data_IF_435903685889
#
_entry.id   IF_435903685889
#
_cell.length_a   1.000
_cell.length_b   1.000
_cell.length_c   1.000
_cell.angle_alpha   90.00
_cell.angle_beta   90.00
_cell.angle_gamma   90.00
#
_symmetry.space_group_name_H-M   'P 1'
#
loop_
_entity.id
_entity.type
_entity.pdbx_description
1 polymer ?
#
# COMPACT_ATOMS: atom_id res chain seq x y z
N UNK A 1 -20.23 -8.50 -37.05
CA UNK A 1 -19.11 -7.85 -36.10
C UNK A 1 -19.29 -6.96 -34.98
N UNK A 2 -19.26 -7.71 -33.97
CA UNK A 2 -19.48 -6.83 -32.69
C UNK A 2 -18.04 -6.09 -32.12
N UNK A 3 -18.02 -4.72 -31.08
CA UNK A 3 -16.78 -4.26 -30.88
C UNK A 3 -15.66 -4.81 -30.29
N UNK A 4 -15.59 -5.97 -29.72
CA UNK A 4 -14.45 -6.49 -29.49
C UNK A 4 -13.97 -7.98 -31.07
N UNK A 5 -14.55 -8.17 -32.37
CA UNK A 5 -14.26 -8.22 -33.20
C UNK A 5 -13.15 -7.38 -34.17
N UNK A 6 -13.69 -5.87 -33.82
CA UNK A 6 -13.07 -4.98 -34.34
C UNK A 6 -11.57 -4.74 -33.47
N UNK A 7 -11.57 -5.20 -32.62
CA UNK A 7 -10.32 -4.99 -31.49
C UNK A 7 -9.47 -5.95 -31.86
N UNK A 8 -9.64 -7.27 -32.49
CA UNK A 8 -9.23 -8.51 -32.45
C UNK A 8 -8.43 -8.18 -34.00
N UNK A 9 -9.39 -7.78 -34.64
CA UNK A 9 -8.91 -7.37 -36.49
C UNK A 9 -7.62 -6.01 -36.22
N UNK A 10 -8.01 -5.37 -35.48
CA UNK A 10 -6.86 -4.08 -35.35
C UNK A 10 -5.38 -4.89 -35.14
N UNK A 11 -5.53 -6.01 -34.25
CA UNK A 11 -4.14 -6.64 -33.55
C UNK A 11 -3.93 -7.09 -34.39
N UNK A 12 -4.25 -8.14 -34.95
CA UNK A 12 -4.07 -9.22 -36.48
C UNK A 12 -3.32 -8.37 -37.84
N UNK A 13 -3.61 -7.27 -37.80
CA UNK A 13 -2.80 -6.17 -39.23
C UNK A 13 -1.37 -5.23 -38.40
N UNK A 14 -1.15 -5.63 -37.28
CA UNK A 14 -0.19 -4.18 -36.61
C UNK A 14 0.99 -5.90 -36.78
N UNK A 15 0.38 -7.19 -36.25
CA UNK A 15 1.68 -8.53 -36.44
C UNK A 15 2.37 -8.98 -37.78
N UNK A 16 1.28 -8.57 -38.87
CA UNK A 16 1.57 -8.71 -40.36
C UNK A 16 2.62 -7.44 -41.10
N UNK A 17 2.92 -6.61 -40.49
CA UNK A 17 3.31 -5.52 -40.88
C UNK A 17 5.22 -5.94 -40.41
N UNK A 18 5.21 -6.44 -39.38
CA UNK A 18 6.31 -6.66 -38.88
C UNK A 18 6.93 -8.30 -39.32
N UNK A 19 6.75 -8.65 -40.28
CA UNK A 19 7.60 -9.85 -40.75
C UNK A 19 7.56 -10.05 -42.43
N UNK A 20 9.49 -8.94 -42.80
CA UNK A 20 10.42 -10.16 -43.36
C UNK A 20 11.52 -9.61 -42.92
N UNK A 21 12.20 -10.04 -42.03
CA UNK A 21 13.41 -10.24 -41.32
C UNK A 21 13.98 -11.41 -40.16
N UNK A 22 13.42 -12.70 -40.89
CA UNK A 22 14.04 -13.50 -40.44
C UNK A 22 15.36 -13.99 -41.47
N UNK A 23 16.62 -14.14 -40.79
CA UNK A 23 17.89 -14.52 -40.97
C UNK A 23 17.61 -16.06 -42.21
N UNK A 24 17.91 -15.77 -43.67
CA UNK A 24 18.75 -16.92 -44.74
C UNK A 24 20.06 -16.58 -43.61
N UNK A 25 20.56 -18.13 -43.63
CA UNK A 25 21.73 -18.36 -43.59
C UNK A 25 23.05 -18.34 -44.80
N UNK A 26 23.50 -17.08 -45.10
CA UNK A 26 24.71 -17.14 -45.72
C UNK A 26 24.79 -15.58 -46.01
N UNK A 27 25.44 -14.21 -45.83
CA UNK A 27 25.57 -12.70 -45.43
C UNK A 27 26.76 -12.19 -44.95
N UNK A 28 27.12 -11.60 -45.40
CA UNK A 28 28.33 -11.14 -44.92
C UNK A 28 27.95 -10.07 -43.84
N UNK A 29 28.67 -9.43 -42.45
CA UNK A 29 28.53 -8.53 -42.17
C UNK A 29 28.08 -6.97 -42.19
N UNK A 30 28.65 -6.92 -43.59
CA UNK A 30 28.38 -4.87 -43.85
C UNK A 30 26.98 -5.24 -44.63
N UNK A 31 26.14 -6.38 -44.96
CA UNK A 31 24.77 -5.78 -45.72
C UNK A 31 23.74 -6.40 -44.72
N UNK A 32 24.01 -6.53 -43.53
CA UNK A 32 23.28 -6.88 -42.57
C UNK A 32 23.09 -5.41 -41.75
N UNK A 33 24.36 -4.76 -41.75
CA UNK A 33 24.06 -3.37 -41.39
C UNK A 33 23.64 -2.27 -41.90
N UNK A 34 23.47 -2.64 -43.28
CA UNK A 34 22.68 -1.60 -44.00
C UNK A 34 21.22 -1.90 -43.98
N UNK A 35 20.51 -2.70 -43.88
CA UNK A 35 19.62 -3.34 -44.07
C UNK A 35 18.88 -3.10 -42.49
N UNK A 36 19.34 -3.17 -41.34
CA UNK A 36 18.86 -2.31 -40.19
C UNK A 36 18.76 -0.86 -40.39
N UNK A 37 19.78 0.10 -40.86
CA UNK A 37 19.83 1.69 -41.07
C UNK A 37 18.44 1.46 -41.73
N UNK A 38 17.75 0.79 -43.32
CA UNK A 38 17.15 1.23 -43.67
C UNK A 38 15.69 1.04 -43.72
N UNK A 39 15.80 0.01 -42.71
CA UNK A 39 14.17 -0.45 -41.73
C UNK A 39 14.06 0.83 -40.73
N UNK A 40 15.22 1.63 -40.23
CA UNK A 40 14.80 2.55 -39.29
C UNK A 40 14.60 4.03 -39.93
N UNK A 41 14.96 3.88 -40.75
CA UNK A 41 14.61 5.35 -41.78
C UNK A 41 13.39 4.85 -41.99
N UNK A 42 12.79 4.07 -42.62
CA UNK A 42 11.01 3.57 -42.75
C UNK A 42 10.42 4.00 -42.08
N UNK A 43 10.71 3.40 -40.79
CA UNK A 43 9.64 3.23 -39.39
C UNK A 43 9.57 4.41 -39.06
N UNK A 44 10.87 5.48 -38.87
CA UNK A 44 10.95 6.79 -38.31
C UNK A 44 9.89 7.85 -39.60
N UNK A 45 9.77 7.40 -40.90
CA UNK A 45 8.99 8.04 -41.28
C UNK A 45 7.64 8.17 -41.95
N UNK A 46 7.46 6.89 -41.37
CA UNK A 46 5.97 6.20 -41.29
C UNK A 46 4.93 6.59 -39.93
N UNK A 47 6.13 6.84 -38.93
CA UNK A 47 5.42 8.02 -37.73
C UNK A 47 5.33 8.91 -37.73
N UNK A 48 6.28 9.53 -38.63
CA UNK A 48 6.24 11.20 -39.03
C UNK A 48 5.23 11.43 -40.00
N UNK A 49 4.84 10.43 -40.68
CA UNK A 49 3.65 10.66 -42.00
C UNK A 49 2.25 10.65 -41.31
N UNK A 50 2.30 9.79 -39.87
CA UNK A 50 1.21 9.26 -39.53
C UNK A 50 1.09 10.73 -38.64
N UNK A 51 1.55 11.36 -37.99
CA UNK A 51 1.79 12.69 -37.63
C UNK A 51 0.94 13.63 -37.99
N UNK A 52 1.79 13.48 -39.37
CA UNK A 52 1.44 14.46 -40.11
C UNK A 52 0.19 14.93 -40.54
N UNK A 53 -0.52 13.71 -41.03
CA UNK A 53 -1.89 13.33 -41.30
C UNK A 53 -2.81 13.82 -40.18
N UNK A 54 -2.23 13.58 -38.79
CA UNK A 54 -3.21 13.53 -37.35
C UNK A 54 -3.10 14.79 -37.44
N UNK A 55 -2.35 15.78 -37.69
CA UNK A 55 -2.58 17.30 -37.86
C UNK A 55 -3.36 18.29 -38.79
N UNK A 56 -3.66 17.63 -39.95
CA UNK A 56 -4.64 18.05 -40.57
C UNK A 56 -6.04 17.95 -40.74
N UNK A 57 -6.24 16.76 -39.90
CA UNK A 57 -7.72 16.34 -39.30
C UNK A 57 -8.45 17.77 -38.32
N UNK A 58 -7.60 18.44 -38.24
CA UNK A 58 -7.90 19.15 -36.62
C UNK A 58 -8.19 20.64 -36.87
N UNK A 59 -8.27 20.77 -38.41
CA UNK A 59 -8.38 22.10 -38.54
C UNK A 59 -9.41 22.40 -39.46
N UNK A 60 -10.38 21.50 -39.42
CA UNK A 60 -11.41 21.57 -40.28
C UNK A 60 -13.23 21.07 -39.75
N UNK A 61 -13.15 21.65 -38.83
CA UNK A 61 -14.18 21.66 -37.97
C UNK A 61 -14.52 23.25 -37.58
N UNK A 62 -14.65 24.50 -38.33
CA UNK A 62 -15.15 25.43 -37.90
C UNK A 62 -15.53 25.82 -38.77
N UNK A 63 -17.27 25.30 -39.01
CA UNK A 63 -17.93 26.19 -40.40
C UNK A 63 -19.65 26.31 -39.94
N UNK A 64 -20.06 27.60 -39.24
CA UNK A 64 -20.94 28.39 -39.71
C UNK A 64 -21.97 27.74 -39.17
N UNK A 65 -23.16 27.64 -37.88
CA UNK A 65 -24.53 28.16 -38.30
C UNK A 65 -24.91 29.32 -37.46
N UNK A 66 -25.46 30.43 -38.07
CA UNK A 66 -25.99 31.95 -37.88
C UNK A 66 -27.68 31.41 -38.05
N UNK A 67 -28.04 31.55 -37.09
CA UNK A 67 -29.84 32.01 -37.37
C UNK A 67 -30.35 33.03 -35.83
N UNK A 68 -30.42 34.47 -36.23
CA UNK A 68 -31.65 35.44 -35.54
C UNK A 68 -32.66 34.81 -35.80
N UNK A 69 -33.47 35.25 -34.55
CA UNK A 69 -34.26 35.54 -34.15
C UNK A 69 -35.65 35.65 -33.30
N UNK A 70 -36.44 36.29 -32.22
CA UNK A 70 -37.42 36.03 -31.68
C UNK A 70 -37.43 35.80 -30.53
N UNK A 71 -37.87 36.64 -29.70
CA UNK A 71 -38.07 37.42 -28.51
C UNK A 71 -38.51 36.80 -26.75
N UNK A 72 -39.06 37.00 -26.23
CA UNK A 72 -39.72 36.27 -24.75
C UNK A 72 -41.06 36.35 -24.74
N UNK A 73 -41.95 34.96 -23.66
CA UNK A 73 -42.60 36.01 -23.02
C UNK A 73 -43.28 34.47 -22.63
N UNK A 74 -43.42 34.08 -21.06
CA UNK A 74 -44.34 33.15 -20.36
C UNK A 74 -45.53 32.12 -20.71
N UNK A 75 -44.94 31.24 -19.97
CA UNK A 75 -45.66 30.46 -18.95
C UNK A 75 -45.02 29.67 -17.67
N UNK A 76 -45.81 30.31 -16.90
CA UNK A 76 -44.92 29.52 -15.51
C UNK A 76 -45.74 28.13 -15.30
N UNK A 77 -44.82 27.45 -14.70
CA UNK A 77 -45.06 25.84 -13.98
C UNK A 77 -44.26 25.36 -13.20
N UNK A 78 -44.25 25.49 -11.86
CA UNK A 78 -43.00 24.79 -11.25
C UNK A 78 -42.76 23.49 -11.87
N UNK A 79 -41.45 23.26 -10.82
CA UNK A 79 -40.92 22.27 -9.91
C UNK A 79 -39.56 22.77 -9.72
N UNK A 80 -38.88 23.69 -8.23
CA UNK A 80 -37.94 24.00 -8.03
C UNK A 80 -36.92 23.54 -8.41
N UNK A 81 -35.84 23.56 -9.41
CA UNK A 81 -34.31 23.56 -8.86
C UNK A 81 -33.86 23.62 -6.92
N UNK A 82 -33.42 22.73 -6.36
CA UNK A 82 -32.97 22.55 -4.97
C UNK A 82 -31.49 23.49 -5.36
N UNK A 83 -31.37 24.35 -4.94
CA UNK A 83 -30.28 25.75 -5.13
C UNK A 83 -29.48 24.47 -4.42
N UNK A 84 -28.12 24.42 -4.94
CA UNK A 84 -26.96 23.66 -4.44
C UNK A 84 -26.79 24.82 -3.37
N UNK A 85 -26.78 25.28 -2.35
CA UNK A 85 -26.43 26.27 -1.17
C UNK A 85 -25.22 25.67 -0.95
N UNK A 86 -23.81 26.54 -1.60
CA UNK A 86 -22.76 26.92 -1.00
C UNK A 86 -22.68 26.67 0.05
N UNK A 87 -22.83 25.36 0.45
CA UNK A 87 -21.71 25.11 1.67
C UNK A 87 -20.51 25.38 2.36
N UNK A 88 -20.58 26.90 3.08
CA UNK A 88 -19.08 27.01 3.25
C UNK A 88 -18.06 25.54 3.31
N UNK A 89 -17.02 25.54 3.26
CA UNK A 89 -16.49 24.18 3.69
C UNK A 89 -16.13 24.21 5.25
N UNK A 90 -16.78 22.69 5.75
CA UNK A 90 -16.90 22.42 6.77
C UNK A 90 -15.41 22.45 7.19
N UNK A 91 -15.36 23.05 8.69
CA UNK A 91 -14.34 23.52 9.05
C UNK A 91 -13.35 22.19 9.40
N UNK A 92 -12.71 21.97 8.74
CA UNK A 92 -12.06 19.98 8.89
C UNK A 92 -11.51 19.47 10.03
N UNK A 93 -11.70 19.24 10.87
CA UNK A 93 -10.81 18.77 12.30
C UNK A 93 -10.34 17.57 12.25
N UNK A 94 -8.71 18.05 12.40
CA UNK A 94 -8.27 16.79 12.53
C UNK A 94 -8.26 15.66 13.95
N UNK A 95 -8.67 14.56 12.65
CA UNK A 95 -9.13 13.19 13.50
C UNK A 95 -7.96 12.55 14.10
N UNK A 96 -8.86 12.37 15.65
CA UNK A 96 -7.56 12.22 16.56
C UNK A 96 -7.77 10.36 16.90
N UNK A 97 -9.03 9.55 16.72
CA UNK A 97 -9.26 8.58 16.87
C UNK A 97 -9.35 7.54 15.56
N UNK A 98 -8.24 7.02 15.58
CA UNK A 98 -7.72 5.86 13.84
C UNK A 98 -7.66 4.58 14.46
N UNK A 99 -8.02 4.02 13.88
CA UNK A 99 -8.48 2.23 14.15
C UNK A 99 -7.56 1.95 12.43
N UNK A 100 -6.11 1.48 12.50
CA UNK A 100 -5.97 0.78 11.46
C UNK A 100 -5.27 -0.37 11.54
N UNK A 101 -6.12 -1.07 11.16
CA UNK A 101 -6.32 -2.69 10.40
C UNK A 101 -4.89 -3.16 9.74
N UNK A 102 -4.27 -3.62 10.50
CA UNK A 102 -2.95 -3.65 10.29
C UNK A 102 -2.25 -4.72 8.97
N UNK A 103 -2.58 -4.51 7.89
CA UNK A 103 -2.19 -6.27 6.94
C UNK A 103 -0.24 -6.20 6.86
N UNK A 104 -0.13 -7.78 6.74
CA UNK A 104 1.00 -8.13 5.74
C UNK A 104 1.69 -8.26 5.02
N UNK A 105 2.87 -7.26 4.75
CA UNK A 105 3.61 -6.91 3.50
C UNK A 105 2.99 -5.94 2.77
N UNK A 106 1.76 -5.61 2.93
CA UNK A 106 1.67 -4.44 2.03
C UNK A 106 1.81 -2.88 2.39
N UNK A 107 3.06 -2.42 3.39
CA UNK A 107 4.02 -1.89 3.33
C UNK A 107 2.56 -0.86 4.94
N UNK A 108 2.74 -1.73 5.72
CA UNK A 108 1.39 -1.43 6.46
C UNK A 108 2.71 -0.75 7.72
N UNK A 109 3.82 -1.14 7.85
CA UNK A 109 4.59 -0.75 8.85
C UNK A 109 4.84 0.72 8.15
N UNK A 110 5.23 1.45 7.98
CA UNK A 110 5.14 2.81 7.06
C UNK A 110 3.97 3.26 7.40
N UNK A 111 2.60 3.07 7.38
CA UNK A 111 1.55 3.70 7.75
C UNK A 111 1.28 3.51 9.18
N UNK A 112 1.99 2.68 10.21
CA UNK A 112 1.96 2.11 11.44
C UNK A 112 2.97 3.60 12.18
N UNK A 113 4.50 3.61 11.32
CA UNK A 113 5.11 4.56 11.70
C UNK A 113 4.40 6.38 11.71
N UNK A 114 3.61 6.37 10.65
CA UNK A 114 2.85 7.96 10.18
C UNK A 114 2.00 7.85 11.49
N UNK A 115 1.33 6.63 11.91
CA UNK A 115 0.70 7.06 12.87
C UNK A 115 0.74 7.10 14.39
N UNK A 116 2.31 6.45 14.82
CA UNK A 116 3.01 6.67 15.62
C UNK A 116 3.71 7.50 15.82
N UNK A 117 3.90 8.73 14.46
CA UNK A 117 4.45 9.99 14.80
C UNK A 117 3.14 10.92 15.34
N UNK A 118 2.22 10.86 14.31
CA UNK A 118 0.90 11.84 14.97
C UNK A 118 0.47 11.86 16.25
N UNK A 119 0.39 10.24 16.84
CA UNK A 119 -0.03 10.07 18.24
C UNK A 119 0.65 10.73 18.78
N UNK A 120 2.19 10.90 18.86
CA UNK A 120 2.92 11.43 19.60
C UNK A 120 2.83 13.06 19.90
N UNK A 121 2.92 13.74 18.83
CA UNK A 121 2.80 14.90 18.08
C UNK A 121 1.66 15.42 18.75
N UNK A 122 0.36 14.88 18.98
CA UNK A 122 -1.22 15.67 19.67
C UNK A 122 -1.53 14.88 21.25
N UNK A 123 -0.20 14.37 21.74
CA UNK A 123 -0.30 13.63 23.04
C UNK A 123 -1.46 12.52 23.21
N UNK A 124 -1.63 11.68 21.73
CA UNK A 124 -2.67 10.79 22.07
C UNK A 124 -2.47 9.43 22.50
N UNK A 125 -3.49 8.73 23.42
CA UNK A 125 -3.23 7.38 23.46
C UNK A 125 -3.48 5.73 22.67
N UNK A 126 -2.40 5.28 22.86
CA UNK A 126 -2.32 3.98 22.43
C UNK A 126 -2.80 2.64 22.46
N UNK A 127 -3.52 1.82 21.79
CA UNK A 127 -4.15 0.62 22.10
C UNK A 127 -2.47 -0.43 21.91
N UNK A 128 -1.81 -0.37 23.13
CA UNK A 128 -0.77 -0.88 22.93
C UNK A 128 -0.85 -2.52 23.39
N UNK A 129 -0.15 -3.49 23.02
CA UNK A 129 -0.21 -4.94 23.46
C UNK A 129 -0.13 -4.86 24.93
N UNK A 130 -0.94 -5.77 25.35
CA UNK A 130 -0.38 -5.90 26.89
C UNK A 130 0.35 -7.23 27.14
N UNK A 131 1.41 -6.99 27.10
CA UNK A 131 2.92 -7.75 26.74
C UNK A 131 2.90 -8.84 28.09
N UNK A 132 2.29 -8.70 28.93
CA UNK A 132 1.43 -10.01 30.36
C UNK A 132 1.47 -11.39 29.56
N UNK A 133 0.13 -10.81 28.24
CA UNK A 133 -0.38 -11.99 28.07
C UNK A 133 0.05 -12.49 26.70
N UNK A 134 1.20 -11.97 25.92
CA UNK A 134 1.65 -12.18 24.65
C UNK A 134 3.35 -11.53 24.67
N UNK A 135 3.93 -12.58 24.91
CA UNK A 135 5.21 -12.65 25.35
C UNK A 135 6.29 -12.64 24.11
N UNK A 136 5.66 -12.84 23.05
CA UNK A 136 6.28 -13.05 21.41
C UNK A 136 6.07 -12.59 20.67
N UNK A 137 6.56 -11.68 20.01
CA UNK A 137 5.94 -10.44 19.05
C UNK A 137 4.95 -9.76 19.75
N UNK A 138 5.68 -8.60 20.17
CA UNK A 138 4.52 -7.59 21.22
C UNK A 138 4.09 -6.70 20.35
N UNK A 139 4.58 -6.65 18.88
CA UNK A 139 4.07 -5.68 18.03
C UNK A 139 2.45 -6.38 17.32
N UNK A 140 2.12 -7.20 18.14
CA UNK A 140 0.69 -7.90 17.88
C UNK A 140 -0.19 -8.14 18.96
N UNK A 141 -1.79 -7.36 18.91
CA UNK A 141 -2.39 -7.71 19.73
C UNK A 141 -2.87 -8.97 19.95
N UNK A 142 -3.47 -9.32 18.88
CA UNK A 142 -3.89 -10.56 18.39
C UNK A 142 -3.43 -11.28 17.84
N UNK A 143 -3.13 -12.60 17.13
CA UNK A 143 -3.31 -13.53 15.85
C UNK A 143 -4.41 -14.68 15.63
N UNK A 144 -4.03 -14.64 14.53
CA UNK A 144 -5.02 -15.89 13.74
C UNK A 144 -5.66 -17.42 14.77
N UNK A 145 -6.91 -17.30 15.94
CA UNK A 145 -7.36 -18.12 16.11
C UNK A 145 -7.52 -17.46 17.36
N UNK A 146 -7.35 -16.54 17.66
CA UNK A 146 -7.39 -15.70 18.94
C UNK A 146 -8.84 -14.93 18.96
N UNK A 147 -9.48 -15.11 19.79
CA UNK A 147 -10.46 -14.16 20.39
C UNK A 147 -10.06 -12.45 20.72
N UNK A 148 -10.09 -11.55 20.17
CA UNK A 148 -9.55 -10.10 20.58
C UNK A 148 -10.27 -9.64 21.90
N UNK A 149 -9.83 -9.65 22.70
CA UNK A 149 -10.72 -8.99 24.29
C UNK A 149 -9.93 -7.66 24.53
N UNK A 150 -10.50 -6.79 25.34
CA UNK A 150 -9.45 -5.55 25.71
C UNK A 150 -8.35 -6.37 26.82
N UNK A 151 -8.49 -7.47 27.29
CA UNK A 151 -6.92 -7.56 27.89
C UNK A 151 -5.81 -7.72 27.57
N UNK A 152 -5.94 -8.17 26.05
CA UNK A 152 -5.14 -7.90 25.10
C UNK A 152 -4.43 -6.60 25.25
N UNK A 153 -4.65 -5.09 25.58
CA UNK A 153 -4.08 -4.14 25.78
C UNK A 153 -4.09 -3.68 26.96
N UNK A 154 -3.24 -2.80 26.89
CA UNK A 154 -2.73 -2.18 27.97
C UNK A 154 -3.75 -1.28 28.69
N UNK A 155 -4.08 -1.30 29.73
CA UNK A 155 -5.45 -1.23 30.69
C UNK A 155 -5.31 0.89 30.89
N UNK A 156 -5.84 1.41 30.33
CA UNK A 156 -5.94 2.79 30.86
C UNK A 156 -6.66 2.95 31.74
N UNK A 157 -6.27 4.03 32.25
CA UNK A 157 -6.97 4.45 34.10
C UNK A 157 -8.05 5.08 33.69
N UNK A 158 -8.90 5.35 34.77
CA UNK A 158 -10.65 5.94 34.43
C UNK A 158 -10.86 6.84 33.67
N UNK A 159 -11.92 6.91 32.60
CA UNK A 159 -11.99 8.12 31.71
C UNK A 159 -10.96 8.18 31.04
N UNK A 160 -10.00 7.50 30.66
CA UNK A 160 -9.10 7.68 29.47
C UNK A 160 -9.37 6.98 28.38
N UNK A 161 -9.25 7.21 26.71
CA UNK A 161 -9.46 6.26 26.08
C UNK A 161 -8.17 6.45 25.08
N UNK A 162 -8.67 4.76 24.41
CA UNK A 162 -7.67 4.89 23.11
C UNK A 162 -7.79 5.93 22.26
N UNK A 163 -6.65 6.61 21.67
CA UNK A 163 -7.04 7.26 20.17
C UNK A 163 -6.47 6.28 18.93
N UNK A 164 -5.28 5.60 18.94
CA UNK A 164 -4.98 5.28 17.56
C UNK A 164 -4.57 3.50 18.50
N UNK A 165 -4.83 2.78 17.58
CA UNK A 165 -4.52 1.21 16.94
C UNK A 165 -4.10 0.90 15.85
N UNK A 166 -2.76 0.88 15.97
CA UNK A 166 -1.99 0.09 14.40
C UNK A 166 -1.23 -1.74 14.37
N UNK A 167 -0.89 -2.13 16.00
CA UNK A 167 -0.56 -3.16 16.18
C UNK A 167 -1.38 -4.02 15.00
N UNK A 168 -0.56 -5.49 14.97
CA UNK A 168 -0.99 -6.51 13.75
C UNK A 168 -2.44 -7.39 15.06
N UNK A 169 -3.45 -6.82 14.71
CA UNK A 169 -4.48 -7.59 15.11
C UNK A 169 -5.46 -8.02 14.41
N UNK A 170 -5.93 -9.39 14.48
CA UNK A 170 -7.14 -10.00 13.60
C UNK A 170 -8.49 -9.02 13.70
N UNK A 171 -8.71 -8.33 12.36
CA UNK A 171 -9.61 -7.44 12.58
C UNK A 171 -11.46 -7.93 13.12
N UNK A 172 -11.92 -7.87 14.09
CA UNK A 172 -12.96 -7.92 14.34
C UNK A 172 -13.72 -6.88 14.69
N UNK A 173 -14.82 -6.40 13.58
CA UNK A 173 -15.77 -5.39 14.15
C UNK A 173 -16.55 -4.88 15.73
N UNK A 174 -16.56 -6.23 16.12
CA UNK A 174 -17.10 -6.39 17.05
C UNK A 174 -16.00 -5.61 18.72
N UNK A 175 -14.95 -6.44 18.45
CA UNK A 175 -13.94 -6.21 19.50
C UNK A 175 -13.09 -5.08 19.63
N UNK A 176 -13.07 -4.39 17.85
CA UNK A 176 -12.44 -3.16 17.71
C UNK A 176 -13.53 -1.61 17.82
N UNK A 177 -14.89 -2.04 18.30
CA UNK A 177 -15.79 -1.20 18.79
C UNK A 177 -15.65 -1.09 19.99
N UNK A 178 -15.50 -2.51 20.69
CA UNK A 178 -15.36 -2.69 22.34
C UNK A 178 -14.01 -1.39 22.75
N UNK A 179 -13.13 -1.58 21.66
CA UNK A 179 -12.22 -1.28 22.34
C UNK A 179 -11.51 0.51 21.93
N UNK A 180 -12.45 0.65 20.63
CA UNK A 180 -11.98 2.39 20.08
C UNK A 180 -12.84 3.42 20.44
N UNK A 181 -13.50 4.17 20.60
CA UNK A 181 -14.22 5.32 20.35
C UNK A 181 -15.34 5.54 19.22
N UNK A 182 -16.40 5.85 19.48
CA UNK A 182 -17.39 5.58 18.67
C UNK A 182 -16.98 6.72 17.19
N UNK A 183 -16.34 7.62 17.65
CA UNK A 183 -15.88 8.44 16.44
C UNK A 183 -14.49 8.10 15.89
N UNK A 184 -14.20 6.91 15.79
CA UNK A 184 -13.34 6.03 15.34
C UNK A 184 -13.28 5.98 13.98
N UNK A 185 -11.86 6.69 13.37
CA UNK A 185 -12.15 6.65 11.64
C UNK A 185 -11.06 5.12 11.24
N UNK A 186 -11.72 4.29 10.56
CA UNK A 186 -11.13 2.42 10.54
C UNK A 186 -10.60 2.96 8.82
N UNK A 187 -9.27 2.57 9.02
CA UNK A 187 -8.13 2.56 8.12
C UNK A 187 -7.77 1.37 7.74
N UNK A 188 -7.28 0.93 6.31
CA UNK A 188 -6.49 -0.32 6.14
C UNK A 188 -5.78 -0.04 5.05
N UNK A 189 -4.57 -0.76 4.35
CA UNK A 189 -4.07 -0.94 3.70
C UNK A 189 -3.72 -2.10 2.61
N UNK A 190 -4.29 -2.58 1.47
CA UNK A 190 -4.10 -3.93 0.83
C UNK A 190 -2.82 -3.72 -0.73
N UNK A 191 -2.92 -4.64 -0.58
CA UNK A 191 -1.40 -5.07 -1.78
C UNK A 191 -1.75 -5.77 -2.82
N UNK A 192 -1.32 -5.88 -3.96
CA UNK A 192 -1.83 -7.08 -5.15
C UNK A 192 -1.50 -8.19 -4.47
N UNK A 193 -2.46 -9.05 -4.61
CA UNK A 193 -2.50 -10.84 -3.42
C UNK A 193 -1.22 -11.11 -4.04
N UNK A 194 -0.59 -11.54 -5.09
CA UNK A 194 0.33 -12.15 -5.77
C UNK A 194 1.95 -11.21 -5.39
N UNK A 195 1.99 -10.01 -5.11
CA UNK A 195 2.53 -9.21 -5.00
C UNK A 195 3.09 -9.38 -3.40
N UNK A 196 2.36 -9.12 -3.20
CA UNK A 196 1.81 -9.37 -1.53
C UNK A 196 2.88 -11.08 -0.88
N UNK A 197 2.26 -12.11 -1.86
CA UNK A 197 2.80 -13.65 -1.44
C UNK A 197 4.41 -13.34 -1.32
N UNK A 198 5.09 -12.49 -3.13
CA UNK A 198 6.16 -13.07 -3.27
C UNK A 198 6.75 -12.14 -1.69
N UNK A 199 6.33 -11.12 -1.51
CA UNK A 199 6.80 -10.23 -0.99
C UNK A 199 7.00 -11.12 0.31
N UNK A 200 6.11 -11.77 1.28
CA UNK A 200 5.69 -12.27 2.39
C UNK A 200 6.98 -13.72 2.04
N UNK A 201 6.87 -14.32 1.15
CA UNK A 201 7.70 -15.36 0.83
C UNK A 201 9.01 -15.45 1.13
N UNK A 202 9.51 -14.06 0.32
CA UNK A 202 11.31 -13.45 0.56
C UNK A 202 11.36 -13.01 1.48
N UNK A 203 10.57 -12.10 2.50
CA UNK A 203 10.68 -11.53 3.65
C UNK A 203 11.78 -12.71 4.81
N UNK A 204 10.43 -13.78 4.88
CA UNK A 204 9.99 -15.22 5.78
C UNK A 204 11.23 -15.98 5.58
N UNK A 205 11.62 -16.05 4.30
CA UNK A 205 12.79 -16.97 3.73
C UNK A 205 12.23 -18.32 3.77
N UNK A 206 10.72 -18.57 2.83
CA UNK A 206 9.54 -19.56 2.92
C UNK A 206 10.74 -20.61 2.82
N UNK A 207 11.53 -20.72 1.78
CA UNK A 207 12.41 -21.72 1.13
C UNK A 207 13.07 -22.35 1.57
N UNK A 208 13.71 -21.50 2.61
CA UNK A 208 14.24 -22.08 4.27
C UNK A 208 14.10 -23.29 5.03
N UNK A 209 12.78 -22.56 5.00
CA UNK A 209 11.73 -23.07 5.76
C UNK A 209 11.09 -24.66 5.31
N UNK A 210 11.07 -25.05 3.90
CA UNK A 210 10.91 -26.32 3.43
C UNK A 210 12.16 -26.96 3.20
N UNK A 211 12.90 -26.29 3.01
CA UNK A 211 14.66 -27.07 2.76
C UNK A 211 14.73 -27.59 4.13
N UNK A 212 14.44 -27.13 5.07
CA UNK A 212 14.64 -27.68 6.77
C UNK A 212 13.74 -29.16 7.16
N UNK A 213 12.85 -29.11 6.12
CA UNK A 213 11.99 -30.11 6.27
C UNK A 213 12.44 -30.91 4.84
N UNK A 214 13.31 -31.32 4.40
CA UNK A 214 13.85 -32.21 3.54
C UNK A 214 13.19 -31.78 2.13
N UNK A 215 12.64 -30.87 1.69
CA UNK A 215 12.54 -30.33 0.36
C UNK A 215 13.11 -29.23 -0.25
N UNK A 216 14.05 -30.13 -1.15
CA UNK A 216 15.35 -29.18 -1.78
C UNK A 216 14.94 -28.95 -3.03
N UNK A 217 15.03 -27.50 -3.16
CA UNK A 217 14.49 -26.95 -4.38
C UNK A 217 16.08 -25.95 -4.92
N UNK A 218 16.30 -26.73 -6.23
CA UNK A 218 17.57 -26.77 -6.63
C UNK A 218 17.73 -24.91 -6.26
N UNK A 219 19.13 -24.45 -6.03
CA UNK A 219 19.40 -23.02 -6.63
C UNK A 219 19.42 -22.40 -7.66
N UNK A 220 19.26 -23.10 -8.68
CA UNK A 220 19.10 -22.85 -10.35
C UNK A 220 17.70 -22.58 -10.67
N UNK A 221 16.58 -23.01 -9.68
CA UNK A 221 15.02 -22.52 -9.53
C UNK A 221 14.77 -21.55 -9.14
N UNK A 222 13.37 -20.58 -9.38
CA UNK A 222 12.60 -20.14 -8.67
C UNK A 222 11.94 -20.93 -7.75
N UNK A 223 12.41 -20.50 -6.57
CA UNK A 223 11.63 -21.20 -5.15
C UNK A 223 10.37 -20.76 -4.80
N UNK A 224 9.64 -19.60 -5.77
CA UNK A 224 8.21 -19.01 -5.43
C UNK A 224 7.21 -20.44 -6.35
N UNK A 225 8.17 -19.92 -8.10
CA UNK A 225 7.60 -20.70 -9.09
C UNK A 225 7.37 -22.35 -8.73
N UNK A 226 8.56 -23.01 -8.18
CA UNK A 226 8.51 -24.34 -8.08
C UNK A 226 7.84 -24.45 -7.01
N UNK A 227 7.20 -24.13 -5.72
CA UNK A 227 6.17 -24.02 -4.50
C UNK A 227 4.82 -23.83 -5.48
N UNK A 228 4.71 -22.58 -5.97
CA UNK A 228 3.32 -22.91 -6.97
C UNK A 228 2.75 -23.99 -7.85
N UNK A 229 3.84 -24.42 -8.59
CA UNK A 229 3.39 -25.88 -9.31
C UNK A 229 2.97 -26.92 -8.14
N UNK A 230 3.02 -27.13 -6.90
CA UNK A 230 2.76 -28.28 -6.18
C UNK A 230 2.38 -27.88 -5.03
N UNK A 231 2.01 -26.66 -4.63
CA UNK A 231 1.71 -26.05 -3.31
C UNK A 231 1.72 -27.04 -2.01
N UNK A 232 0.86 -27.98 -2.25
CA UNK A 232 0.38 -28.74 -1.01
C UNK A 232 2.12 -29.78 -1.05
N UNK A 233 2.85 -30.02 -2.24
CA UNK A 233 3.90 -30.93 -1.65
C UNK A 233 4.71 -30.02 -0.26
N UNK A 234 5.04 -29.04 -0.33
CA UNK A 234 5.92 -28.06 0.21
C UNK A 234 5.08 -27.75 1.83
N UNK A 235 3.95 -27.15 1.19
CA UNK A 235 2.83 -26.88 2.77
C UNK A 235 1.49 -28.09 2.86
N UNK A 236 1.98 -28.94 3.62
CA UNK A 236 0.95 -30.27 4.06
C UNK A 236 0.17 -29.34 4.85
N UNK A 237 0.10 -28.46 5.19
CA UNK A 237 -1.10 -28.02 6.09
C UNK A 237 -2.43 -27.96 5.58
N UNK A 238 -3.43 -28.37 5.90
CA UNK A 238 -4.66 -27.91 5.43
C UNK A 238 -5.09 -26.71 5.36
N UNK A 239 -4.89 -25.83 5.99
CA UNK A 239 -4.85 -24.74 6.63
C UNK A 239 -5.20 -23.77 5.15
N UNK A 240 -6.25 -22.64 5.32
CA UNK A 240 -7.37 -21.93 4.24
C UNK A 240 -6.76 -20.82 4.61
N UNK A 241 -5.93 -20.52 5.46
CA UNK A 241 -4.93 -19.24 5.86
C UNK A 241 -3.75 -19.53 6.60
N UNK A 242 -3.26 -18.69 5.99
CA UNK A 242 -0.91 -18.61 6.48
C UNK A 242 -0.85 -17.24 6.03
N UNK A 243 0.99 -17.30 6.24
CA UNK A 243 1.14 -16.26 6.22
C UNK A 243 1.22 -16.00 4.60
N UNK A 244 1.35 -17.52 3.55
CA UNK A 244 1.68 -17.79 2.16
C UNK A 244 -0.20 -17.84 1.49
N UNK A 245 -0.89 -17.94 2.27
CA UNK A 245 -2.03 -18.37 1.93
C UNK A 245 -3.44 -17.29 2.16
N UNK A 246 -4.32 -16.54 1.62
CA UNK A 246 -4.92 -15.99 2.00
C UNK A 246 -5.15 -14.58 3.53
N UNK A 247 -3.42 -14.17 3.67
CA UNK A 247 -2.79 -13.74 4.39
C UNK A 247 -3.83 -12.31 4.88
N UNK A 248 -3.94 -11.58 3.44
CA UNK A 248 -4.66 -10.06 3.60
C UNK A 248 -6.24 -10.33 3.96
N UNK A 249 -6.80 -11.13 3.72
CA UNK A 249 -8.16 -11.78 4.65
C UNK A 249 -8.16 -12.42 5.57
N UNK A 250 -6.90 -13.18 5.66
CA UNK A 250 -7.27 -13.45 7.73
C UNK A 250 -7.06 -12.36 8.43
N UNK A 251 -6.11 -11.25 7.99
CA UNK A 251 -5.73 -10.12 8.77
C UNK A 251 -7.23 -9.09 8.74
N UNK A 252 -8.17 -9.33 7.89
CA UNK A 252 -8.88 -8.90 7.50
C UNK A 252 -10.24 -9.63 8.50
N UNK A 253 -9.87 -10.75 8.96
CA UNK A 253 -10.84 -11.50 9.81
C UNK A 253 -11.47 -12.15 9.21
N UNK A 254 -11.13 -12.60 7.58
CA UNK A 254 -12.15 -13.59 6.88
C UNK A 254 -11.20 -15.13 7.68
N UNK A 255 -12.36 -15.74 7.70
CA UNK A 255 -12.49 -17.48 8.51
C UNK A 255 -13.18 -17.85 7.03
N UNK A 256 -13.05 -19.26 7.62
CA UNK A 256 -13.25 -20.79 6.99
C UNK A 256 -14.31 -20.97 6.27
N UNK A 257 -15.58 -19.85 6.90
CA UNK A 257 -17.24 -19.68 6.80
C UNK A 257 -16.93 -19.22 5.31
N UNK A 258 -16.93 -17.81 5.10
CA UNK A 258 -16.29 -17.16 3.81
C UNK A 258 -15.29 -17.59 2.72
N UNK A 259 -14.51 -18.22 3.48
CA UNK A 259 -14.20 -19.83 2.13
C UNK A 259 -14.75 -20.58 1.74
N UNK A 260 -15.89 -21.10 1.95
CA UNK A 260 -16.96 -22.12 1.55
C UNK A 260 -17.62 -21.64 1.11
N UNK A 261 -18.33 -20.19 1.66
CA UNK A 261 -19.56 -19.88 1.07
C UNK A 261 -19.19 -18.39 0.29
N UNK A 262 -19.00 -18.65 -1.19
CA UNK A 262 -19.26 -16.73 -1.45
C UNK A 262 -20.00 -16.02 -1.08
N UNK A 263 -21.43 -16.10 -0.96
CA UNK A 263 -22.25 -15.59 -0.40
C UNK A 263 -21.82 -14.88 0.93
N UNK A 264 -21.46 -15.26 1.91
CA UNK A 264 -21.17 -15.04 2.90
C UNK A 264 -19.76 -14.43 2.83
N UNK A 265 -19.04 -14.71 2.30
CA UNK A 265 -17.57 -13.84 1.66
C UNK A 265 -18.59 -12.25 1.49
N UNK A 266 -19.41 -12.47 0.31
CA UNK A 266 -19.42 -10.88 -0.42
C UNK A 266 -20.46 -10.03 0.91
N UNK A 267 -21.30 -10.98 1.25
CA UNK A 267 -21.55 -9.73 2.67
C UNK A 267 -20.62 -9.19 3.45
N UNK A 268 -19.75 -10.09 4.13
CA UNK A 268 -18.62 -9.37 4.74
C UNK A 268 -17.70 -8.62 4.26
N UNK A 269 -17.75 -8.67 2.94
CA UNK A 269 -16.90 -7.50 2.42
C UNK A 269 -17.34 -6.46 2.10
N UNK A 270 -18.54 -6.22 1.57
CA UNK A 270 -19.80 -5.26 1.94
C UNK A 270 -20.00 -4.68 2.97
N UNK A 271 -19.58 -5.47 4.07
CA UNK A 271 -20.25 -5.27 5.44
C UNK A 271 -18.74 -4.00 5.88
N UNK A 272 -17.12 -4.64 5.64
CA UNK A 272 -16.68 -4.02 5.92
C UNK A 272 -16.41 -2.62 5.06
N UNK A 273 -16.53 -2.82 3.66
CA UNK A 273 -16.99 -1.05 3.00
C UNK A 273 -17.52 -0.41 3.39
N UNK A 274 -18.73 -0.31 4.48
CA UNK A 274 -19.01 0.23 5.40
C UNK A 274 -18.71 0.46 6.57
N UNK A 275 -17.45 -0.13 6.80
CA UNK A 275 -16.58 -0.02 8.16
C UNK A 275 -15.64 1.13 8.25
N UNK A 276 -14.61 0.61 7.02
CA UNK A 276 -13.86 0.92 6.56
C UNK A 276 -13.99 2.34 6.06
N UNK A 277 -12.95 3.68 6.41
CA UNK A 277 -13.66 5.45 5.75
C UNK A 277 -12.39 5.19 4.36
N UNK A 278 -11.45 4.49 4.51
CA UNK A 278 -10.22 4.27 3.32
C UNK A 278 -9.55 2.92 3.65
N UNK A 279 -9.82 2.60 2.35
CA UNK A 279 -8.67 0.92 2.25
C UNK A 279 -7.85 1.66 1.05
N UNK A 280 -6.33 1.83 1.95
CA UNK A 280 -5.02 1.93 0.68
C UNK A 280 -4.97 0.82 0.18
N UNK A 281 -4.22 1.39 -0.94
CA UNK A 281 -3.71 0.59 -2.45
C UNK A 281 -2.41 0.55 -2.39
N UNK A 282 -1.64 -0.47 -2.33
CA UNK A 282 0.01 -0.38 -1.89
C UNK A 282 0.52 -0.16 -3.21
N UNK A 283 0.12 -0.02 -4.34
CA UNK A 283 0.51 0.27 -5.38
C UNK A 283 0.44 1.69 -5.87
N UNK A 284 -0.25 2.62 -5.22
CA UNK A 284 -1.24 3.99 -5.26
C UNK A 284 -0.22 4.31 -4.12
N UNK A 285 0.80 4.07 -3.61
CA UNK A 285 1.23 4.44 -2.30
C UNK A 285 0.74 6.24 -1.58
N UNK A 286 1.67 7.12 -2.44
CA UNK A 286 1.30 8.42 -2.37
C UNK A 286 -0.23 8.88 -2.86
N UNK A 287 -0.83 8.25 -3.36
CA UNK A 287 -1.94 8.85 -3.71
C UNK A 287 -3.05 8.26 -2.58
N UNK A 288 -2.60 6.77 -1.81
CA UNK A 288 -3.39 6.15 -0.76
C UNK A 288 -2.94 7.31 0.35
N UNK A 289 -1.51 8.15 0.68
CA UNK A 289 -1.47 9.01 1.49
C UNK A 289 -1.90 10.41 1.41
N UNK A 290 -2.31 10.74 0.39
CA UNK A 290 -2.86 11.66 0.07
C UNK A 290 -3.93 11.93 0.86
N UNK A 291 -5.30 10.53 -0.08
CA UNK A 291 -6.60 10.67 0.16
C UNK A 291 -6.46 10.24 1.73
N UNK A 292 -5.61 9.28 2.59
CA UNK A 292 -5.43 9.69 3.78
C UNK A 292 -5.65 10.55 4.61
N UNK A 293 -4.27 11.73 4.19
CA UNK A 293 -4.52 13.09 4.73
C UNK A 293 -5.60 13.63 4.46
N UNK A 294 -6.26 13.14 3.37
CA UNK A 294 -7.88 14.15 3.26
C UNK A 294 -9.12 14.29 4.15
N UNK A 295 -9.00 12.43 4.30
CA UNK A 295 -10.08 11.60 5.21
C UNK A 295 -9.51 12.52 6.86
N UNK A 296 -8.56 12.34 7.29
CA UNK A 296 -7.39 12.54 8.38
C UNK A 296 -8.03 13.96 8.57
N UNK A 297 -7.95 14.91 7.54
CA UNK A 297 -8.30 16.53 8.14
C UNK A 297 -6.73 16.58 8.67
N UNK A 298 -5.46 15.40 7.84
CA UNK A 298 -4.15 15.98 8.95
C UNK A 298 -3.21 16.77 8.00
N UNK A 299 -2.27 17.05 8.09
CA UNK A 299 -1.17 18.11 7.59
C UNK A 299 -0.43 17.28 6.88
N UNK A 300 0.45 17.98 5.59
CA UNK A 300 0.91 17.23 4.21
C UNK A 300 2.32 16.51 5.58
N UNK A 301 2.87 17.87 6.65
CA UNK A 301 3.77 17.21 7.44
C UNK A 301 3.45 15.75 7.95
N UNK A 302 2.49 15.49 8.36
CA UNK A 302 1.85 14.10 9.34
C UNK A 302 2.01 12.94 8.72
N UNK A 303 2.05 12.77 7.29
CA UNK A 303 1.84 12.05 6.41
C UNK A 303 3.24 11.84 5.32
N UNK A 304 4.37 12.50 6.05
CA UNK A 304 5.60 12.09 4.93
C UNK A 304 6.35 11.08 5.75
N UNK A 305 6.96 10.39 4.89
CA UNK A 305 7.65 8.84 5.59
C UNK A 305 8.87 8.85 4.46
N UNK A 306 9.67 8.21 5.86
CA UNK A 306 11.27 7.75 4.27
C UNK A 306 10.81 6.09 4.16
N UNK A 307 11.19 5.76 3.21
CA UNK A 307 11.24 4.71 2.49
C UNK A 307 12.20 3.50 3.56
N UNK A 308 11.66 2.73 4.21
CA UNK A 308 12.52 1.84 4.90
C UNK A 308 11.92 0.26 4.04
N UNK A 309 13.06 -0.55 4.03
CA UNK A 309 13.24 -1.92 3.88
C UNK A 309 12.89 -2.23 2.41
N UNK A 310 13.10 -1.48 1.85
CA UNK A 310 13.39 -1.54 -0.14
C UNK A 310 14.86 -2.69 0.14
N UNK A 311 14.48 -3.75 0.05
CA UNK A 311 15.82 -4.63 -0.13
C UNK A 311 15.96 -4.47 -1.64
N UNK A 312 16.95 -3.15 -2.48
CA UNK A 312 17.70 -3.57 -3.44
C UNK A 312 18.57 -4.32 -4.37
N UNK A 313 18.47 -5.34 -3.28
CA UNK A 313 19.51 -6.82 -3.42
C UNK A 313 18.29 -8.05 -3.64
N UNK A 314 17.22 -7.65 -3.74
CA UNK A 314 16.31 -8.89 -4.02
C UNK A 314 16.93 -9.09 -5.35
N UNK A 315 16.37 -10.77 -5.65
CA UNK A 315 16.58 -11.38 -6.72
C UNK A 315 15.42 -10.93 -7.60
N UNK A 316 15.76 -10.20 -8.85
CA UNK A 316 14.47 -10.00 -9.58
C UNK A 316 14.10 -11.70 -10.37
N UNK A 317 12.68 -12.13 -9.75
CA UNK A 317 12.21 -13.07 -10.27
C UNK A 317 11.13 -12.82 -11.51
N UNK A 318 10.92 -13.49 -12.37
CA UNK A 318 10.02 -13.89 -13.31
C UNK A 318 9.03 -14.83 -13.02
N UNK A 319 8.04 -14.16 -13.42
CA UNK A 319 7.14 -14.95 -13.05
C UNK A 319 6.18 -15.22 -14.38
N UNK A 320 5.24 -16.58 -14.14
CA UNK A 320 4.67 -17.31 -16.05
C UNK A 320 2.95 -16.69 -15.14
N UNK A 321 2.43 -16.79 -16.47
CA UNK A 321 0.81 -16.81 -16.01
C UNK A 321 0.07 -18.50 -15.38
N UNK A 322 0.95 -19.27 -15.16
CA UNK A 322 0.64 -20.54 -14.73
C UNK A 322 0.97 -20.21 -13.13
N UNK A 323 1.43 -19.26 -12.31
CA UNK A 323 2.44 -19.26 -11.03
C UNK A 323 1.13 -18.54 -10.94
N UNK A 324 0.77 -17.16 -11.42
CA UNK A 324 -0.46 -16.17 -10.61
C UNK A 324 -1.88 -16.86 -10.81
N UNK A 325 -1.86 -18.20 -11.83
CA UNK A 325 -3.12 -18.66 -11.92
C UNK A 325 -3.78 -19.77 -10.90
N UNK A 326 -1.97 -20.43 -10.51
CA UNK A 326 -1.91 -20.92 -9.38
C UNK A 326 -2.17 -20.68 -7.77
N UNK A 327 -1.36 -19.49 -7.74
CA UNK A 327 -1.06 -18.56 -6.80
C UNK A 327 -3.07 -18.15 -6.51
N UNK A 328 -3.94 -17.78 -7.30
CA UNK A 328 -5.40 -17.29 -7.36
C UNK A 328 -5.95 -18.02 -7.13
N UNK A 329 -5.80 -19.58 -7.54
CA UNK A 329 -6.50 -20.99 -6.68
C UNK A 329 -6.60 -21.29 -5.42
N UNK A 330 -5.26 -20.78 -4.92
CA UNK A 330 -4.70 -21.08 -3.49
C UNK A 330 -5.28 -20.07 -2.57
N UNK A 331 -4.99 -18.50 -3.04
CA UNK A 331 -5.62 -17.62 -1.90
C UNK A 331 -6.60 -16.67 -2.90
N UNK A 332 -7.60 -17.61 -2.90
CA UNK A 332 -8.67 -16.96 -4.05
C UNK A 332 -9.55 -15.91 -3.01
N UNK A 333 -9.85 -15.36 -2.07
CA UNK A 333 -10.27 -14.59 -1.20
C UNK A 333 -9.59 -13.38 -1.05
N UNK A 334 -8.30 -13.24 -1.15
CA UNK A 334 -7.34 -11.86 -1.78
C UNK A 334 -7.64 -11.08 -2.71
N UNK A 335 -7.79 -12.57 -3.71
CA UNK A 335 -8.41 -11.70 -5.03
C UNK A 335 -9.44 -11.18 -5.03
N UNK A 336 -10.69 -11.83 -4.41
CA UNK A 336 -11.79 -11.23 -4.36
C UNK A 336 -11.99 -10.10 -3.67
N UNK A 337 -11.10 -9.81 -2.58
CA UNK A 337 -11.35 -9.10 -1.36
C UNK A 337 -10.27 -7.53 -2.19
N UNK A 338 -9.47 -7.92 -3.01
CA UNK A 338 -8.48 -7.23 -3.80
C UNK A 338 -9.51 -6.67 -4.52
N UNK A 339 -9.91 -7.07 -5.27
CA UNK A 339 -10.57 -6.34 -6.48
C UNK A 339 -12.07 -5.66 -6.11
N UNK A 340 -12.71 -6.08 -5.14
CA UNK A 340 -13.64 -5.08 -4.56
C UNK A 340 -13.18 -3.77 -4.33
N UNK A 341 -11.98 -3.12 -3.40
CA UNK A 341 -11.36 -2.13 -2.52
C UNK A 341 -10.63 -1.72 -3.50
N UNK A 342 -9.87 -2.57 -4.57
CA UNK A 342 -9.37 -1.94 -5.54
C UNK A 342 -10.14 -1.16 -6.69
N UNK A 343 -11.35 -1.33 -7.01
CA UNK A 343 -12.14 -0.82 -7.57
C UNK A 343 -12.66 0.42 -6.55
N UNK A 344 -13.09 0.40 -5.85
CA UNK A 344 -13.54 1.31 -4.72
C UNK A 344 -12.48 2.72 -4.98
N UNK A 345 -11.22 2.10 -4.40
CA UNK A 345 -9.91 2.98 -4.35
C UNK A 345 -9.81 3.78 -5.66
N UNK A 346 -9.96 3.13 -7.21
CA UNK A 346 -9.93 3.99 -8.50
C UNK A 346 -10.88 4.79 -8.20
N UNK A 347 -11.76 4.63 -8.43
CA UNK A 347 -13.44 5.22 -8.60
C UNK A 347 -12.99 6.08 -7.47
N UNK A 348 -12.50 6.66 -6.38
CA UNK A 348 -12.73 7.42 -5.36
C UNK A 348 -11.29 8.45 -5.89
N UNK A 349 -10.25 7.70 -6.67
CA UNK A 349 -8.94 8.43 -7.23
C UNK A 349 -9.47 9.01 -8.52
N UNK A 350 -10.39 8.51 -9.18
CA UNK A 350 -10.82 9.12 -10.50
C UNK A 350 -11.92 10.38 -10.41
N UNK A 351 -12.93 10.26 -9.06
CA UNK A 351 -13.35 11.44 -8.93
C UNK A 351 -12.67 12.55 -8.55
N UNK A 352 -11.63 12.82 -8.18
CA UNK A 352 -10.95 13.56 -7.11
C UNK A 352 -10.27 15.06 -8.43
N UNK A 353 -10.85 15.88 -8.21
CA UNK A 353 -10.67 17.15 -9.20
C UNK A 353 -8.70 17.45 -9.32
N UNK A 354 -8.51 18.32 -10.55
CA UNK A 354 -7.05 18.44 -10.81
C UNK A 354 -6.70 19.60 -9.59
N UNK A 355 -6.78 19.81 -8.57
CA UNK A 355 -6.34 20.22 -7.30
C UNK A 355 -5.50 19.08 -6.51
N UNK A 356 -6.48 18.07 -6.83
CA UNK A 356 -5.81 17.21 -5.61
C UNK A 356 -4.47 16.23 -6.59
N UNK A 357 -4.15 16.42 -8.13
CA UNK A 357 -2.96 16.14 -8.38
C UNK A 357 -1.98 17.09 -8.72
N UNK A 358 -2.74 17.81 -8.72
CA UNK A 358 -1.24 19.32 -7.92
C UNK A 358 -0.73 19.16 -6.97
N UNK A 359 -1.26 18.31 -6.13
CA UNK A 359 -1.12 18.71 -4.36
C UNK A 359 -0.31 17.46 -4.11
N UNK A 360 -0.72 16.42 -5.40
CA UNK A 360 0.25 15.55 -5.08
C UNK A 360 1.18 15.34 -5.97
N UNK A 361 1.51 15.87 -6.88
CA UNK A 361 2.99 16.37 -7.77
C UNK A 361 3.17 17.37 -6.54
N UNK A 362 3.18 18.07 -6.16
CA UNK A 362 3.47 18.98 -4.92
C UNK A 362 4.19 17.62 -3.76
N UNK A 363 3.69 16.92 -3.45
CA UNK A 363 3.70 16.08 -2.09
C UNK A 363 4.45 15.11 -2.52
N UNK A 364 4.50 14.47 -3.30
CA UNK A 364 6.00 13.29 -3.94
C UNK A 364 7.26 14.07 -4.16
N UNK A 365 7.38 15.71 -4.55
CA UNK A 365 8.55 16.59 -4.49
C UNK A 365 9.13 16.83 -3.33
N UNK A 366 8.04 17.08 -2.35
CA UNK A 366 8.17 17.59 -1.22
C UNK A 366 9.00 16.24 -0.51
N UNK A 367 8.33 15.35 -0.55
CA UNK A 367 8.71 13.67 -0.25
C UNK A 367 10.47 13.59 -0.47
N UNK A 368 10.42 13.97 -1.59
CA UNK A 368 11.60 13.25 -2.13
C UNK A 368 12.78 14.35 -1.28
N UNK A 369 12.95 15.78 -1.72
CA UNK A 369 13.61 16.50 -0.98
C UNK A 369 13.57 16.11 0.88
N UNK A 370 12.61 15.85 1.56
CA UNK A 370 12.53 15.53 2.68
C UNK A 370 13.70 14.25 2.96
N UNK A 371 13.11 13.15 1.83
CA UNK A 371 14.62 12.08 2.19
C UNK A 371 15.72 12.43 1.81
N UNK A 372 16.08 13.36 1.02
CA UNK A 372 17.12 13.52 0.42
C UNK A 372 18.22 14.72 1.76
N UNK A 373 17.22 15.28 2.43
CA UNK A 373 17.93 15.94 3.96
C UNK A 373 18.02 15.26 5.16
N UNK A 374 17.26 14.61 5.02
CA UNK A 374 17.20 13.38 6.18
C UNK A 374 18.43 12.38 5.83
N UNK A 375 18.89 11.98 4.74
CA UNK A 375 19.59 11.23 4.72
C UNK A 375 21.26 11.91 4.46
N UNK A 376 21.08 13.41 4.13
CA UNK A 376 22.39 14.15 4.47
C UNK A 376 22.30 14.58 5.77
N UNK A 377 21.60 14.29 6.60
CA UNK A 377 21.78 14.51 8.18
C UNK A 377 21.76 16.10 8.45
N UNK A 378 20.62 16.52 7.91
CA UNK A 378 20.54 17.94 7.37
C UNK A 378 18.97 18.79 7.82
N UNK A 379 18.08 19.86 8.72
CA UNK A 379 17.16 20.41 8.45
C UNK A 379 16.66 20.92 6.99
N UNK A 380 15.92 20.75 6.86
CA UNK A 380 14.66 21.12 5.68
C UNK A 380 13.85 22.05 6.19
N UNK A 381 13.31 23.23 5.99
CA UNK A 381 12.80 24.60 5.84
C UNK A 381 11.69 24.07 4.89
N UNK A 382 10.79 24.04 4.87
CA UNK A 382 9.37 23.88 3.59
C UNK A 382 8.79 24.71 4.03
N UNK A 383 9.14 25.70 2.66
CA UNK A 383 7.93 27.25 2.92
C UNK A 383 6.56 27.29 3.02
N UNK A 384 5.30 27.85 3.08
CA UNK A 384 3.83 27.49 3.06
C UNK A 384 3.95 27.80 1.58
N UNK A 385 2.52 27.07 1.15
CA UNK A 385 1.57 26.65 0.35
C UNK A 385 0.58 27.17 0.35
N UNK A 386 -0.42 26.65 -1.07
CA UNK A 386 -1.80 26.61 -0.60
C UNK A 386 -2.27 25.50 0.08
N UNK A 387 -1.87 24.46 0.42
CA UNK A 387 -2.00 23.18 0.81
C UNK A 387 -1.17 22.90 2.27
N UNK A 388 -0.58 23.48 2.49
CA UNK A 388 -0.13 23.55 4.04
C UNK A 388 0.76 24.98 4.14
N UNK A 389 0.95 25.05 5.72
CA UNK A 389 1.81 25.84 6.16
C UNK A 389 3.05 26.08 6.43
N UNK A 390 4.11 26.69 6.51
CA UNK A 390 5.53 26.19 6.88
C UNK A 390 5.64 25.43 7.76
N UNK A 391 7.00 25.11 7.80
CA UNK A 391 7.32 24.01 8.89
C UNK A 391 8.64 23.26 8.58
N UNK A 392 9.35 22.61 9.77
CA UNK A 392 10.91 22.45 9.93
C UNK A 392 10.85 21.12 9.62
N UNK A 393 11.77 20.08 9.51
CA UNK A 393 11.63 18.91 9.45
C UNK A 393 13.59 18.68 10.20
N UNK A 394 13.54 18.55 11.31
CA UNK A 394 14.89 18.59 11.70
C UNK A 394 15.67 17.39 11.97
N UNK A 395 16.62 17.11 12.37
CA UNK A 395 17.91 15.86 12.74
C UNK A 395 16.43 15.12 13.55
N UNK A 396 15.81 15.26 14.55
CA UNK A 396 14.55 14.71 15.42
C UNK A 396 13.75 14.49 14.72
N UNK A 397 13.27 15.04 14.03
CA UNK A 397 12.14 14.59 13.15
C UNK A 397 12.57 13.33 12.00
N UNK A 398 14.05 13.62 11.36
CA UNK A 398 14.60 12.36 10.43
C UNK A 398 14.66 11.10 11.40
N UNK A 399 15.08 11.33 12.55
CA UNK A 399 15.16 10.38 13.41
C UNK A 399 14.52 9.33 13.58
N UNK A 400 12.63 9.83 13.35
CA UNK A 400 11.71 9.33 13.96
C UNK A 400 10.95 8.91 12.48
N UNK A 401 11.34 9.17 11.56
CA UNK A 401 10.93 8.84 10.46
C UNK A 401 11.63 7.31 10.15
N UNK A 402 13.06 7.65 10.94
CA UNK A 402 13.71 6.31 10.31
C UNK A 402 13.47 5.36 11.59
N UNK A 403 12.71 5.65 12.82
CA UNK A 403 12.83 3.89 13.26
C UNK A 403 12.32 3.68 12.85
N UNK A 404 12.55 1.98 13.14
CA UNK A 404 12.05 0.52 13.09
C UNK A 404 10.98 0.51 14.20
N UNK A 405 10.47 -0.49 13.49
CA UNK A 405 8.65 -0.48 14.46
C UNK A 405 8.39 -0.93 15.66
N UNK A 406 9.91 -2.21 15.91
CA UNK A 406 9.71 -2.41 17.45
C UNK A 406 10.88 -1.64 18.44
N UNK A 407 11.46 -0.27 17.95
CA UNK A 407 12.28 0.89 18.87
C UNK A 407 11.00 1.80 18.72
N UNK A 408 10.09 1.95 18.10
CA UNK A 408 9.04 3.11 17.90
C UNK A 408 7.71 2.48 19.10
N UNK A 409 7.66 1.18 19.23
CA UNK A 409 6.73 0.50 19.96
C UNK A 409 7.35 0.89 21.72
N UNK A 410 8.74 0.20 21.44
CA UNK A 410 9.51 0.77 22.90
C UNK A 410 9.28 2.25 23.55
N UNK A 411 9.36 3.30 22.60
CA UNK A 411 9.15 4.08 23.02
C UNK A 411 7.86 4.75 23.34
N UNK A 412 6.77 4.27 22.82
CA UNK A 412 5.66 3.98 23.16
C UNK A 412 5.13 3.52 24.69
N UNK A 413 5.90 2.28 24.60
CA UNK A 413 5.41 1.69 26.20
C UNK A 413 6.02 2.50 27.01
N UNK A 414 7.30 3.03 27.20
CA UNK A 414 7.55 3.89 27.97
C UNK A 414 6.80 5.14 28.02
N UNK A 415 6.51 5.78 26.93
CA UNK A 415 5.76 7.14 27.25
C UNK A 415 4.55 6.84 27.72
N UNK A 416 3.83 5.52 27.54
CA UNK A 416 2.55 5.33 28.25
C UNK A 416 2.74 4.89 30.34
N UNK A 417 3.76 4.53 30.21
CA UNK A 417 4.03 3.72 31.37
C UNK A 417 4.78 4.84 32.52
N UNK A 418 5.15 5.94 31.92
CA UNK A 418 5.66 7.22 32.10
C UNK A 418 4.15 8.27 32.82
N UNK A 419 3.14 8.05 31.53
CA UNK A 419 1.84 9.42 31.34
C UNK A 419 1.48 8.86 32.88
N UNK A 420 0.97 7.52 32.94
CA UNK A 420 -0.19 6.82 33.94
C UNK A 420 0.57 6.49 35.28
N UNK A 421 1.78 6.59 35.01
CA UNK A 421 2.30 5.61 36.02
C UNK A 421 2.40 4.58 36.17
N UNK A 422 2.16 3.70 35.46
CA UNK A 422 2.14 2.22 35.18
C UNK A 422 3.27 1.58 35.55
N UNK A 423 3.79 0.85 36.49
CA UNK A 423 4.58 -0.36 36.67
C UNK A 423 4.98 -0.66 35.59
N UNK A 424 6.56 -0.08 35.46
CA UNK A 424 7.62 -0.36 34.56
C UNK A 424 7.09 -1.68 33.56
N UNK A 425 6.93 -2.14 32.82
CA UNK A 425 7.40 -3.48 31.89
C UNK A 425 8.66 -3.61 31.84
N UNK A 426 9.06 -4.32 33.38
CA UNK A 426 10.57 -4.39 33.69
C UNK A 426 10.82 -5.33 32.40
N UNK A 427 10.03 -5.94 31.66
CA UNK A 427 11.16 -7.26 30.99
C UNK A 427 11.41 -7.03 29.53
N UNK A 428 11.48 -5.43 29.45
CA UNK A 428 12.17 -4.96 27.69
C UNK A 428 13.59 -4.46 27.70
N UNK A 429 13.73 -3.66 29.06
CA UNK A 429 14.76 -2.79 28.44
C UNK A 429 16.08 -3.41 28.15
N UNK A 430 15.80 -4.77 29.44
CA UNK A 430 16.69 -5.40 28.78
C UNK A 430 16.89 -6.40 27.61
N UNK A 431 15.68 -7.21 27.10
CA UNK A 431 16.03 -7.85 25.41
C UNK A 431 16.89 -7.49 24.43
N UNK A 432 16.27 -5.56 24.13
CA UNK A 432 16.86 -4.87 22.39
C UNK A 432 18.44 -4.73 22.93
N UNK A 433 18.43 -4.23 24.37
CA UNK A 433 20.31 -3.89 24.08
C UNK A 433 20.86 -5.27 24.14
N UNK A 434 20.51 -6.34 24.90
CA UNK A 434 21.71 -7.46 24.67
C UNK A 434 22.04 -8.28 23.39
N UNK A 435 20.88 -7.87 22.59
CA UNK A 435 20.67 -8.61 20.94
C UNK A 435 21.72 -7.23 20.09
N UNK A 436 21.74 -6.23 19.93
CA UNK A 436 22.22 -5.22 19.29
C UNK A 436 23.84 -5.23 20.18
N UNK A 437 23.91 -4.54 21.05
CA UNK A 437 25.61 -5.19 21.75
C UNK A 437 25.89 -6.26 21.10
N UNK A 438 25.38 -7.47 21.29
CA UNK A 438 26.39 -8.50 20.43
C UNK A 438 26.66 -8.61 19.36
N UNK A 439 25.41 -8.09 18.38
CA UNK A 439 25.92 -7.95 17.17
C UNK A 439 26.76 -6.76 17.00
N UNK A 440 26.92 -5.77 17.40
CA UNK A 440 27.93 -4.69 17.53
C UNK A 440 29.19 -4.91 17.83
N UNK A 441 29.16 -6.03 18.66
CA UNK A 441 30.41 -6.08 19.62
C UNK A 441 31.19 -7.44 18.65
N UNK A 442 30.57 -8.66 18.16
CA UNK A 442 30.83 -8.94 16.70
C UNK A 442 31.16 -8.60 15.53
N UNK A 443 31.33 -7.21 15.04
CA UNK A 443 31.52 -6.61 13.96
C UNK A 443 32.94 -5.73 14.65
N UNK A 444 33.23 -5.39 15.96
CA UNK A 444 34.52 -4.64 16.22
C UNK A 444 35.69 -5.55 16.75
N UNK A 445 35.47 -6.89 17.07
CA UNK A 445 36.05 -7.97 17.62
C UNK A 445 36.88 -8.33 16.13
N UNK A 446 36.11 -8.67 14.76
CA UNK A 446 37.21 -9.27 14.10
C UNK A 446 38.00 -7.68 13.22
N UNK A 447 37.81 -7.07 14.04
CA UNK A 447 39.56 -6.00 13.32
C UNK A 447 40.52 -5.57 14.17
N UNK A 448 40.82 -6.34 15.26
CA UNK A 448 42.02 -6.33 16.43
C UNK A 448 42.85 -8.00 16.17
N UNK A 449 43.01 -8.38 15.29
CA UNK A 449 44.41 -9.90 15.09
C UNK A 449 44.49 -9.68 13.86
N UNK A 450 45.69 -8.80 13.07
CA UNK A 450 46.22 -8.87 12.51
C UNK A 450 47.43 -7.58 12.51
N UNK A 451 48.89 -8.21 13.27
CA UNK A 451 49.79 -8.49 12.85
C UNK A 451 50.41 -10.06 13.23
#
# INVERSE_FOLDING_TARGET
MTKQEKESYAWFRVYNVINPCLPSIGGTMRLLRKRKTLCIVLVVLAVFLSLMLSHTIVLDLSGAIRIQDLSPRNVMGHIGYIGVGLTQPKECKPARNVAFVKTHKAGSTTIANILMRYGMANDLNFALPNTKLHSYGYNYISRAGEVLTRDFIIPLPAGQEYNILFNHAIYNRTAFRLIMPKNTTYITILREPFQQFVSTFEYYRVEKYFAKRGYQIPESENPISTFLKNPYLYDRSTALFSYIRNKQSEDLGLNRQHYKNPNQLKEYIEAMDKDFTLVMILEYFDESLLLLKHALCWSIKDILYITHNVNYKKPKRNFTDADLANHRKMSHLDYELYSHFFRKFWDKLQSQGDDFFKELAHFKSLLHRVNQSCYARRSFHVKKTKWHSSFTVNKTDCRILMLPELVSLDLLYNRTSQKFKLAPNLNYVVRYGRKNQAAQTERLTVNATGT
#
